data_IF_262760309891
#
_entry.id   IF_262760309891
#
_cell.length_a   1.000
_cell.length_b   1.000
_cell.length_c   1.000
_cell.angle_alpha   90.00
_cell.angle_beta   90.00
_cell.angle_gamma   90.00
#
_symmetry.space_group_name_H-M   'P 1'
#
loop_
_entity.id
_entity.type
_entity.pdbx_description
1 polymer ?
#
# COMPACT_ATOMS: atom_id res chain seq x y z
N UNK A 1 -21.52 0.36 -1.44
CA UNK A 1 -21.45 2.09 -1.12
C UNK A 1 -22.40 2.73 -1.19
N UNK A 2 -23.00 4.35 0.14
CA UNK A 2 -23.59 5.05 -0.80
C UNK A 2 -23.58 5.81 -1.35
N UNK A 3 -24.45 6.43 -2.00
CA UNK A 3 -24.09 7.23 -3.40
C UNK A 3 -23.19 8.57 -2.55
N UNK A 4 -24.11 9.09 -1.89
CA UNK A 4 -23.44 9.89 -0.55
C UNK A 4 -22.08 10.15 -0.31
N UNK A 5 -21.61 9.04 -0.25
CA UNK A 5 -19.95 8.74 0.08
C UNK A 5 -19.56 8.65 -0.90
N UNK A 6 -19.99 7.53 -2.10
CA UNK A 6 -19.19 7.82 -3.63
C UNK A 6 -19.20 9.07 -3.90
N UNK A 7 -19.89 9.97 -3.91
CA UNK A 7 -19.62 11.26 -4.34
C UNK A 7 -18.52 12.19 -3.28
N UNK A 8 -18.73 11.94 -2.00
CA UNK A 8 -17.73 12.57 -1.19
C UNK A 8 -16.24 12.01 -1.34
N UNK A 9 -15.85 10.83 -1.71
CA UNK A 9 -14.85 9.96 -1.98
C UNK A 9 -14.05 10.79 -3.02
N UNK A 10 -15.15 10.97 -4.30
CA UNK A 10 -14.11 11.42 -5.53
C UNK A 10 -13.85 12.74 -5.27
N UNK A 11 -14.70 13.85 -4.46
CA UNK A 11 -14.20 14.95 -4.41
C UNK A 11 -13.23 14.68 -3.25
N UNK A 12 -12.80 14.00 -2.40
CA UNK A 12 -11.83 14.13 -1.46
C UNK A 12 -10.38 13.21 -2.34
N UNK A 13 -10.80 12.15 -3.14
CA UNK A 13 -9.73 11.61 -4.27
C UNK A 13 -8.83 12.79 -4.63
N UNK A 14 -9.48 13.93 -5.76
CA UNK A 14 -9.31 15.06 -6.14
C UNK A 14 -8.24 16.01 -5.42
N UNK A 15 -8.54 16.17 -4.13
CA UNK A 15 -7.51 16.89 -3.07
C UNK A 15 -6.61 16.21 -3.01
N UNK A 16 -6.73 15.16 -2.58
CA UNK A 16 -5.73 13.71 -2.10
C UNK A 16 -4.64 14.08 -3.66
N UNK A 17 -5.34 14.07 -5.08
CA UNK A 17 -4.35 13.87 -5.79
C UNK A 17 -3.18 14.84 -6.38
N UNK A 18 -4.09 16.30 -5.97
CA UNK A 18 -3.35 17.63 -5.47
C UNK A 18 -2.22 17.84 -4.58
N UNK A 19 -2.03 17.16 -3.49
CA UNK A 19 -1.47 16.51 -2.39
C UNK A 19 -0.15 15.65 -3.17
N UNK A 20 -1.09 14.73 -3.50
CA UNK A 20 0.31 13.67 -4.04
C UNK A 20 1.38 14.63 -4.91
N UNK A 21 0.51 15.52 -6.25
CA UNK A 21 1.04 16.15 -6.81
C UNK A 21 2.51 17.15 -6.42
N UNK A 22 1.86 17.70 -5.63
CA UNK A 22 2.69 18.94 -4.87
C UNK A 22 3.84 18.41 -4.59
N UNK A 23 3.73 17.02 -4.00
CA UNK A 23 4.77 16.09 -3.12
C UNK A 23 5.72 15.41 -4.52
N UNK A 24 5.64 15.87 -6.29
CA UNK A 24 6.65 15.08 -6.59
C UNK A 24 5.83 13.24 -7.01
N UNK A 25 4.78 13.06 -6.45
CA UNK A 25 4.18 11.90 -6.77
C UNK A 25 2.69 12.23 -7.44
N UNK A 26 2.44 10.80 -8.28
CA UNK A 26 1.46 10.53 -9.25
C UNK A 26 0.09 10.17 -8.71
N UNK A 27 -1.05 10.65 -8.38
CA UNK A 27 -2.01 10.16 -8.22
C UNK A 27 -3.26 9.88 -9.27
N UNK A 28 -3.86 9.14 -9.08
CA UNK A 28 -4.93 8.64 -10.27
C UNK A 28 -6.12 8.33 -9.00
N UNK A 29 -7.71 8.64 -9.63
CA UNK A 29 -8.84 7.97 -8.96
C UNK A 29 -9.09 6.59 -10.34
N UNK A 30 -9.86 6.06 -9.16
CA UNK A 30 -10.80 4.52 -9.82
C UNK A 30 -12.09 4.70 -8.78
N UNK A 31 -13.20 4.97 -9.69
CA UNK A 31 -14.58 4.92 -9.57
C UNK A 31 -14.83 3.41 -8.83
N UNK A 32 -14.11 2.58 -8.98
CA UNK A 32 -14.22 0.93 -8.44
C UNK A 32 -13.11 -0.02 -8.48
N UNK A 33 -13.17 -1.08 -8.44
CA UNK A 33 -12.19 -2.23 -8.19
C UNK A 33 -11.39 -2.66 -9.83
N UNK A 34 -12.37 -3.09 -10.58
CA UNK A 34 -12.60 -3.01 -12.38
C UNK A 34 -11.60 -1.80 -12.69
N UNK A 35 -12.03 -0.58 -12.71
CA UNK A 35 -11.39 0.78 -13.32
C UNK A 35 -9.70 1.00 -12.29
N UNK A 36 -9.88 0.58 -10.90
CA UNK A 36 -8.38 0.13 -10.54
C UNK A 36 -7.20 -0.42 -10.95
N UNK A 37 -7.96 -1.99 -11.60
CA UNK A 37 -7.29 -2.75 -12.29
C UNK A 37 -6.99 -2.35 -13.41
N UNK A 38 -7.87 -1.89 -13.99
CA UNK A 38 -7.43 -1.54 -15.72
C UNK A 38 -6.21 -0.54 -15.43
N UNK A 39 -6.37 0.86 -14.73
CA UNK A 39 -5.34 1.82 -14.15
C UNK A 39 -3.96 1.25 -13.64
N UNK A 40 -4.00 -0.01 -12.86
CA UNK A 40 -2.85 -0.57 -12.55
C UNK A 40 -2.04 -1.05 -13.34
N UNK A 41 -2.90 -1.78 -14.49
CA UNK A 41 -2.33 -2.62 -15.67
C UNK A 41 -1.60 -1.49 -16.42
N UNK A 42 -2.16 -0.45 -16.96
CA UNK A 42 -1.58 0.60 -17.81
C UNK A 42 -0.51 0.96 -17.15
N UNK A 43 -0.33 1.44 -16.43
CA UNK A 43 1.62 1.60 -15.69
C UNK A 43 2.28 0.45 -15.38
N UNK A 44 2.12 -0.84 -15.66
CA UNK A 44 2.79 -1.92 -15.64
C UNK A 44 3.48 -1.84 -17.12
N UNK A 45 4.32 -2.04 -17.73
CA UNK A 45 4.85 -2.17 -18.61
C UNK A 45 4.98 -3.58 -19.20
N UNK A 46 4.81 -4.40 -19.80
CA UNK A 46 4.75 -6.09 -20.38
C UNK A 46 6.22 -5.88 -20.61
N UNK A 47 6.37 -7.55 -19.76
CA UNK A 47 7.72 -8.20 -19.90
C UNK A 47 8.36 -7.65 -18.84
N UNK A 48 7.94 -6.39 -17.91
CA UNK A 48 8.92 -6.13 -16.45
C UNK A 48 8.52 -7.43 -15.19
N UNK A 49 9.70 -7.15 -14.62
CA UNK A 49 9.15 -7.67 -12.89
C UNK A 49 8.46 -7.09 -12.50
N UNK A 50 8.11 -8.11 -11.39
CA UNK A 50 6.90 -7.38 -10.75
C UNK A 50 7.15 -8.02 -9.45
N UNK A 51 7.01 -7.96 -8.27
CA UNK A 51 7.00 -7.80 -6.53
C UNK A 51 5.86 -7.13 -5.96
N UNK A 52 5.81 -7.46 -4.61
CA UNK A 52 4.98 -7.12 -3.48
C UNK A 52 4.61 -7.35 -2.52
N UNK A 53 5.22 -6.12 -1.22
CA UNK A 53 4.47 -6.44 -0.34
C UNK A 53 3.55 -7.37 0.20
N UNK A 54 3.34 -7.31 1.20
CA UNK A 54 1.66 -7.92 1.37
C UNK A 54 1.38 -6.78 1.21
N UNK A 55 0.16 -7.05 0.37
CA UNK A 55 -0.78 -6.00 -0.43
C UNK A 55 -2.14 -6.73 -0.60
N UNK A 56 -2.94 -6.84 0.46
CA UNK A 56 -4.55 -7.06 0.27
C UNK A 56 -5.34 -6.10 -1.07
N UNK A 57 -5.07 -5.33 -0.76
CA UNK A 57 -5.53 -4.43 -2.17
C UNK A 57 -5.12 -4.72 -3.08
N UNK A 58 -3.89 -5.10 -3.93
CA UNK A 58 -4.05 -5.82 -4.90
C UNK A 58 -4.50 -6.97 -5.50
N UNK A 59 -4.84 -8.23 -3.84
CA UNK A 59 -5.40 -9.21 -4.53
C UNK A 59 -7.07 -8.81 -4.50
N UNK A 60 -7.69 -7.78 -3.95
CA UNK A 60 -8.56 -7.63 -3.72
C UNK A 60 -9.29 -7.08 -5.56
N UNK A 61 -8.64 -6.13 -5.98
CA UNK A 61 -9.18 -5.43 -6.93
C UNK A 61 -8.84 -6.93 -8.19
N UNK A 62 -8.07 -7.83 -8.27
CA UNK A 62 -7.91 -8.84 -8.78
C UNK A 62 -6.15 -8.64 -9.75
N UNK A 63 -5.44 -7.96 -9.34
CA UNK A 63 -4.21 -7.12 -9.78
C UNK A 63 -3.28 -8.82 -9.80
N UNK A 64 -2.75 -9.11 -8.93
CA UNK A 64 -2.18 -10.35 -8.48
C UNK A 64 -2.44 -11.53 -9.73
N UNK A 65 -3.60 -12.06 -9.81
CA UNK A 65 -4.20 -12.52 -10.59
C UNK A 65 -3.89 -12.37 -12.06
N UNK A 66 -4.18 -11.03 -12.42
CA UNK A 66 -3.80 -10.87 -13.98
C UNK A 66 -2.65 -10.65 -14.50
N UNK A 67 -2.03 -10.61 -13.32
CA UNK A 67 -0.22 -10.48 -13.95
C UNK A 67 -0.17 -11.60 -13.86
N UNK A 68 -0.45 -12.44 -12.84
CA UNK A 68 0.21 -14.31 -13.18
C UNK A 68 -0.43 -15.01 -14.54
N UNK A 69 -1.95 -13.90 -15.42
CA UNK A 69 -2.38 -14.43 -16.45
C UNK A 69 -1.64 -14.32 -17.49
N UNK A 70 -0.55 -12.96 -17.12
CA UNK A 70 -0.67 -12.07 -18.21
C UNK A 70 1.16 -12.10 -18.51
N UNK A 71 1.20 -11.08 -19.29
CA UNK A 71 2.78 -11.28 -20.06
C UNK A 71 3.55 -9.83 -19.09
N UNK A 72 3.54 -10.65 -18.07
CA UNK A 72 4.54 -10.52 -16.87
C UNK A 72 5.43 -11.44 -16.12
N UNK A 73 6.70 -10.64 -15.61
CA UNK A 73 7.20 -11.42 -14.60
C UNK A 73 7.06 -11.19 -13.29
N UNK A 74 5.65 -12.12 -13.12
CA UNK A 74 5.17 -11.74 -11.75
C UNK A 74 6.43 -12.72 -10.46
N UNK A 75 7.31 -11.42 -9.57
CA UNK A 75 7.92 -12.60 -8.51
C UNK A 75 7.37 -12.83 -7.22
N UNK A 76 6.75 -14.29 -7.03
CA UNK A 76 5.95 -14.57 -6.17
C UNK A 76 7.37 -15.40 -5.40
N UNK A 77 6.95 -14.25 -4.19
CA UNK A 77 7.91 -14.46 -2.68
C UNK A 77 8.05 -15.55 -2.00
N UNK A 78 6.55 -16.08 -2.29
CA UNK A 78 6.24 -16.99 -1.07
C UNK A 78 7.13 -18.67 -1.65
N UNK A 79 7.05 -18.81 -2.49
CA UNK A 79 8.23 -19.45 -3.36
C UNK A 79 9.73 -19.36 -3.53
N UNK A 80 10.32 -18.56 -2.78
CA UNK A 80 11.45 -17.97 -2.96
C UNK A 80 12.04 -18.03 -1.56
N UNK A 81 13.57 -18.63 -1.57
CA UNK A 81 13.94 -18.37 -0.60
C UNK A 81 14.13 -17.07 0.10
N UNK A 82 13.77 -16.69 1.36
CA UNK A 82 13.48 -15.64 1.93
C UNK A 82 13.87 -14.01 1.65
N UNK A 83 15.81 -14.96 1.62
CA UNK A 83 16.96 -13.56 1.35
C UNK A 83 17.24 -13.48 -0.06
N UNK A 84 16.76 -14.52 -1.22
CA UNK A 84 16.80 -14.09 -2.48
C UNK A 84 15.55 -13.24 -3.44
N UNK A 85 14.38 -13.59 -2.50
CA UNK A 85 13.04 -13.08 -2.68
C UNK A 85 12.99 -11.63 -2.20
N UNK A 86 13.39 -10.96 -1.08
CA UNK A 86 13.81 -9.90 -0.66
C UNK A 86 15.05 -8.90 -1.54
N UNK A 87 16.04 -9.65 -2.08
CA UNK A 87 16.88 -8.94 -3.20
C UNK A 87 16.40 -9.10 -4.54
N UNK A 88 15.62 -10.10 -5.09
CA UNK A 88 14.62 -9.82 -6.20
C UNK A 88 14.15 -8.81 -6.37
N UNK A 89 12.89 -8.82 -5.02
CA UNK A 89 12.07 -7.59 -4.89
C UNK A 89 12.59 -6.67 -4.71
N UNK A 90 13.66 -6.21 -4.55
CA UNK A 90 14.20 -4.89 -4.23
C UNK A 90 14.52 -4.75 -5.70
N UNK A 91 15.15 -4.97 -6.63
CA UNK A 91 15.58 -5.12 -8.00
C UNK A 91 15.06 -4.72 -9.45
N UNK A 92 13.29 -5.28 -8.03
CA UNK A 92 12.40 -5.58 -9.38
C UNK A 92 11.87 -3.99 -10.18
N UNK A 93 11.26 -4.61 -11.50
CA UNK A 93 11.08 -2.72 -12.05
C UNK A 93 9.71 -2.43 -11.48
N UNK A 94 8.83 -2.74 -10.79
CA UNK A 94 7.64 -2.01 -10.11
C UNK A 94 7.35 -3.16 -9.12
N UNK A 95 7.57 -2.07 -8.03
CA UNK A 95 6.82 -3.14 -6.66
C UNK A 95 5.49 -2.22 -6.37
N UNK A 96 4.29 -3.36 -5.66
CA UNK A 96 3.28 -3.22 -5.96
C UNK A 96 3.18 -2.89 -3.80
N UNK A 97 2.43 -2.09 -3.67
CA UNK A 97 2.01 -1.90 -2.73
C UNK A 97 0.66 -0.91 -2.09
N UNK A 98 0.43 -1.08 -0.82
CA UNK A 98 -0.42 -0.44 -0.29
C UNK A 98 0.01 0.46 0.74
N UNK A 99 -0.86 1.63 1.41
CA UNK A 99 -0.54 2.26 2.56
C UNK A 99 -1.23 1.75 3.62
N UNK A 100 -0.76 1.66 4.84
CA UNK A 100 -1.68 1.59 6.18
C UNK A 100 -2.32 3.04 6.63
N UNK A 101 -2.35 4.44 6.15
CA UNK A 101 -2.75 5.14 5.96
C UNK A 101 -2.27 6.26 5.34
N UNK A 102 -3.09 7.05 4.98
CA UNK A 102 -2.48 8.26 3.93
C UNK A 102 -3.26 9.08 4.27
N UNK A 103 -2.84 10.74 4.31
CA UNK A 103 -3.51 12.12 4.46
C UNK A 103 -4.28 12.41 3.45
N UNK A 104 -5.05 13.28 3.39
CA UNK A 104 -5.75 14.25 2.55
C UNK A 104 -4.41 15.12 1.51
N UNK A 105 -3.28 15.35 1.93
CA UNK A 105 -2.71 16.19 1.91
C UNK A 105 -1.14 15.13 0.34
N UNK A 106 -1.62 13.98 0.57
CA UNK A 106 -1.03 12.89 0.22
C UNK A 106 0.50 12.48 0.82
N UNK A 107 0.49 12.46 1.84
CA UNK A 107 1.56 11.74 3.04
C UNK A 107 1.28 10.41 3.13
N UNK A 108 1.56 9.14 2.82
CA UNK A 108 1.60 8.21 3.22
C UNK A 108 2.29 7.79 4.41
N UNK A 109 1.57 6.57 4.70
CA UNK A 109 2.20 6.22 6.21
C UNK A 109 2.19 4.58 6.29
N UNK A 110 3.58 4.05 6.35
CA UNK A 110 3.53 2.21 6.35
C UNK A 110 4.23 2.20 7.72
N UNK A 111 3.81 0.76 8.09
CA UNK A 111 3.81 0.10 9.43
C UNK A 111 4.42 -0.87 8.62
N UNK A 112 5.95 -1.20 9.29
CA UNK A 112 6.42 -2.65 8.68
C UNK A 112 7.23 -3.41 10.28
N UNK A 113 7.21 -4.67 9.96
CA UNK A 113 8.07 -5.59 10.90
C UNK A 113 9.22 -5.77 10.80
N UNK A 114 9.67 -6.19 9.31
CA UNK A 114 10.79 -7.09 8.96
C UNK A 114 11.61 -5.92 8.07
N UNK A 115 10.89 -4.37 7.57
CA UNK A 115 11.56 -3.58 7.04
C UNK A 115 11.64 -3.63 5.67
N UNK A 116 11.13 -5.06 4.84
CA UNK A 116 10.58 -5.79 3.71
C UNK A 116 9.94 -4.84 2.95
N UNK A 117 9.22 -4.41 3.02
CA UNK A 117 8.11 -3.90 2.25
C UNK A 117 8.80 -2.07 2.27
N UNK A 118 8.70 -1.66 3.29
CA UNK A 118 9.38 -0.08 3.34
C UNK A 118 10.83 -0.09 2.85
N UNK A 119 11.77 -0.53 2.75
CA UNK A 119 12.51 -0.40 2.32
C UNK A 119 12.58 -0.83 0.75
N UNK A 120 11.60 -1.26 -0.04
CA UNK A 120 11.25 -1.56 -1.49
C UNK A 120 10.74 0.14 -1.90
N UNK A 121 9.95 0.36 -0.80
CA UNK A 121 8.86 1.76 -1.04
C UNK A 121 10.44 3.01 -0.65
N UNK A 122 10.94 3.13 0.09
CA UNK A 122 11.51 4.35 0.27
C UNK A 122 12.94 4.44 -0.74
N UNK A 123 13.45 2.81 -1.12
CA UNK A 123 14.78 2.98 -2.08
C UNK A 123 14.62 2.44 -3.03
N UNK A 124 14.62 1.29 -3.22
CA UNK A 124 14.13 -0.26 -4.06
C UNK A 124 13.82 -0.11 -5.82
N UNK A 125 12.43 -0.60 -5.84
CA UNK A 125 12.16 -0.63 -6.98
C UNK A 125 12.05 1.00 -8.27
N UNK A 126 12.25 0.97 -8.93
CA UNK A 126 11.93 1.91 -10.08
C UNK A 126 10.46 2.82 -10.27
N UNK A 127 10.08 1.74 -10.30
CA UNK A 127 8.16 2.53 -9.76
C UNK A 127 7.78 1.27 -8.73
N UNK A 128 6.62 2.80 -7.63
CA UNK A 128 6.61 2.25 -7.02
C UNK A 128 4.38 2.18 -7.34
N UNK A 129 3.62 0.86 -7.30
CA UNK A 129 2.28 1.75 -7.20
C UNK A 129 1.86 1.11 -5.89
N UNK A 130 0.99 2.40 -5.60
CA UNK A 130 0.49 2.03 -4.31
C UNK A 130 -1.48 1.78 -4.81
N UNK A 131 -2.15 0.58 -4.13
CA UNK A 131 -3.52 0.80 -4.03
C UNK A 131 -3.90 1.13 -2.80
N UNK A 132 -4.68 2.00 -2.95
CA UNK A 132 -5.27 2.70 -1.43
C UNK A 132 -6.54 2.45 -1.65
N UNK A 133 -7.40 2.44 -0.71
CA UNK A 133 -9.30 2.30 -0.98
C UNK A 133 -9.20 3.84 -0.26
N UNK A 134 -9.91 4.29 -0.74
CA UNK A 134 -10.80 5.65 0.12
C UNK A 134 -10.51 5.76 1.82
N UNK A 135 -11.05 4.26 2.25
CA UNK A 135 -10.99 3.87 4.09
C UNK A 135 -9.70 4.17 4.57
N UNK A 136 -8.80 4.73 4.29
CA UNK A 136 -7.28 4.79 4.47
C UNK A 136 -7.06 6.41 4.35
N UNK A 137 -7.63 7.16 3.60
CA UNK A 137 -7.49 8.25 3.74
C UNK A 137 -7.65 9.07 5.25
N UNK A 138 -7.16 9.99 6.11
CA UNK A 138 -7.18 10.58 6.81
C UNK A 138 -7.16 12.30 6.48
N UNK A 139 -7.39 13.11 7.71
CA UNK A 139 -7.38 14.24 7.44
C UNK A 139 -5.94 14.95 7.81
N UNK A 140 -5.23 14.07 8.72
CA UNK A 140 -4.07 15.07 9.06
C UNK A 140 -3.10 13.73 9.40
N UNK A 141 -1.84 13.83 9.64
CA UNK A 141 -0.87 12.86 9.47
C UNK A 141 -0.88 12.15 11.13
N UNK A 142 -1.40 13.07 12.35
CA UNK A 142 -1.48 12.18 13.27
C UNK A 142 -2.81 11.47 13.06
N UNK A 143 -3.93 12.00 12.88
CA UNK A 143 -5.04 11.09 12.32
C UNK A 143 -5.14 9.47 11.42
N UNK A 144 -3.65 9.96 10.55
CA UNK A 144 -3.33 8.19 9.94
C UNK A 144 -2.48 7.66 10.88
N UNK A 145 -1.22 7.92 11.21
CA UNK A 145 -0.75 7.44 12.68
C UNK A 145 -1.25 6.75 13.36
N UNK A 146 -2.57 7.18 13.65
CA UNK A 146 -3.37 6.47 14.52
C UNK A 146 -4.37 5.81 13.47
N UNK A 147 -4.63 5.84 12.92
CA UNK A 147 -5.13 4.93 11.86
C UNK A 147 -4.39 3.46 11.73
N UNK A 148 -3.42 3.94 11.22
CA UNK A 148 -2.53 2.60 10.92
C UNK A 148 -1.93 2.34 12.18
N UNK A 149 -2.07 2.42 13.72
CA UNK A 149 -1.66 1.61 14.46
C UNK A 149 -2.68 0.90 15.48
N UNK A 150 -4.03 1.47 15.30
CA UNK A 150 -4.86 1.14 16.04
C UNK A 150 -6.30 0.57 15.15
N UNK A 151 -6.03 0.79 13.99
CA UNK A 151 -6.98 0.08 12.93
C UNK A 151 -6.41 -0.99 11.98
N UNK A 152 -4.62 -0.64 11.23
CA UNK A 152 -4.78 -1.44 9.92
C UNK A 152 -3.74 -2.58 11.06
N UNK A 153 -2.27 -2.10 12.02
CA UNK A 153 -1.52 -2.77 12.77
C UNK A 153 -2.53 -4.32 13.31
N UNK A 154 -3.65 -4.00 14.13
CA UNK A 154 -4.32 -4.85 14.80
C UNK A 154 -4.98 -6.02 13.92
N UNK A 155 -5.70 -5.70 13.13
CA UNK A 155 -6.18 -6.24 11.95
C UNK A 155 -5.32 -7.09 11.01
N UNK A 156 -4.02 -6.54 11.06
CA UNK A 156 -3.20 -7.24 10.00
C UNK A 156 -2.60 -8.31 11.08
N UNK A 157 -2.19 -8.21 12.10
CA UNK A 157 -1.65 -8.68 13.46
C UNK A 157 -2.65 -10.74 13.67
N UNK A 158 -4.35 -10.34 12.12
CA UNK A 158 -4.33 -11.48 12.96
C UNK A 158 -4.13 -12.62 12.03
N UNK A 159 -3.86 -12.15 10.77
CA UNK A 159 -3.11 -12.98 9.59
C UNK A 159 -1.96 -13.83 10.19
N UNK A 160 -1.17 -13.38 11.31
CA UNK A 160 0.04 -13.81 11.53
C UNK A 160 0.17 -14.77 13.02
N UNK A 161 0.68 -15.70 13.02
CA UNK A 161 0.74 -16.29 14.53
C UNK A 161 2.27 -15.67 15.52
N UNK A 162 1.36 -14.90 16.34
CA UNK A 162 2.14 -13.77 16.91
C UNK A 162 1.60 -13.94 18.46
N UNK A 163 2.55 -13.45 19.40
CA UNK A 163 1.68 -13.20 20.65
C UNK A 163 1.92 -11.59 21.25
N UNK A 164 0.96 -10.70 20.02
CA UNK A 164 0.70 -9.49 20.47
C UNK A 164 -0.28 -9.13 21.34
N UNK A 165 -0.39 -8.34 22.27
CA UNK A 165 -1.57 -7.55 22.75
C UNK A 165 -2.63 -7.21 21.80
N UNK A 166 -2.12 -6.94 20.42
CA UNK A 166 -2.97 -6.53 19.68
C UNK A 166 -3.73 -7.74 18.97
N UNK A 167 -3.06 -8.56 18.48
CA UNK A 167 -4.04 -9.77 18.31
C UNK A 167 -4.78 -10.13 19.13
N UNK A 168 -4.83 -10.73 20.58
CA UNK A 168 -5.94 -10.39 21.37
C UNK A 168 -7.11 -9.52 22.03
N UNK A 169 -6.68 -8.19 22.15
CA UNK A 169 -7.65 -7.37 22.39
C UNK A 169 -7.93 -6.89 20.96
N UNK A 170 -7.70 -6.82 20.04
CA UNK A 170 -7.88 -5.67 18.62
C UNK A 170 -7.50 -4.46 18.80
N UNK A 171 -6.98 -4.16 19.81
CA UNK A 171 -6.34 -2.46 20.64
C UNK A 171 -5.11 -2.72 20.35
N UNK A 172 -4.44 -1.43 19.80
CA UNK A 172 -2.71 -1.22 20.26
C UNK A 172 -2.49 -0.54 21.24
N UNK A 173 -1.69 -1.32 22.09
CA UNK A 173 -1.00 -1.18 22.97
C UNK A 173 0.37 -0.50 23.09
N UNK A 174 1.18 -0.01 21.74
CA UNK A 174 2.11 0.39 21.80
C UNK A 174 3.28 -0.58 22.12
N UNK A 175 3.33 -1.56 22.17
CA UNK A 175 3.88 -2.87 22.52
C UNK A 175 4.99 -3.10 22.13
N UNK A 176 6.14 -3.43 22.65
CA UNK A 176 7.88 -4.12 22.46
C UNK A 176 7.69 -5.61 22.98
N UNK A 177 6.36 -6.48 22.34
CA UNK A 177 6.82 -7.55 22.34
C UNK A 177 7.87 -8.27 20.98
N UNK A 178 8.35 -9.29 21.42
CA UNK A 178 9.23 -9.48 20.37
C UNK A 178 8.54 -10.19 19.23
N UNK A 179 7.69 -10.55 18.88
CA UNK A 179 6.82 -11.03 18.03
C UNK A 179 6.13 -9.29 17.53
N UNK A 180 6.15 -8.50 17.68
CA UNK A 180 6.10 -7.06 17.02
C UNK A 180 6.18 -7.36 15.81
N UNK A 181 4.90 -6.43 15.01
CA UNK A 181 4.62 -6.39 13.39
C UNK A 181 4.51 -4.90 13.13
N UNK A 182 5.56 -3.93 14.05
CA UNK A 182 5.44 -2.30 14.14
C UNK A 182 6.42 -2.12 14.43
N UNK A 183 7.74 -2.77 13.53
CA UNK A 183 9.27 -2.17 13.66
C UNK A 183 9.65 -0.83 13.24
N UNK A 184 9.58 -0.24 12.32
CA UNK A 184 9.79 0.69 11.43
C UNK A 184 8.24 1.56 11.18
N UNK A 185 8.09 2.24 11.15
CA UNK A 185 7.63 3.79 10.63
C UNK A 185 7.91 4.39 9.38
N UNK A 186 7.51 4.15 8.16
CA UNK A 186 8.21 5.34 6.82
C UNK A 186 6.68 5.87 6.57
N UNK A 187 7.00 7.30 6.86
CA UNK A 187 6.23 8.47 6.38
C UNK A 187 7.14 9.20 5.02
N UNK A 188 6.24 8.53 4.38
CA UNK A 188 6.55 9.26 2.95
C UNK A 188 6.09 10.18 2.27
N UNK A 189 6.57 11.56 2.34
CA UNK A 189 6.44 12.90 2.53
C UNK A 189 6.40 13.13 1.16
N UNK A 190 7.61 12.78 0.33
CA UNK A 190 8.24 13.20 -0.56
C UNK A 190 8.61 12.93 -1.61
N UNK A 191 8.75 12.58 -3.11
CA UNK A 191 9.02 12.09 -3.70
C UNK A 191 10.34 12.52 -4.71
N UNK A 192 11.80 12.33 -4.36
CA UNK A 192 13.01 13.23 -5.12
C UNK A 192 12.84 12.55 -6.53
N UNK A 193 12.79 11.31 -6.46
CA UNK A 193 12.38 10.90 -8.12
C UNK A 193 11.11 11.12 -8.90
N UNK A 194 10.64 11.93 -9.93
CA UNK A 194 9.84 12.23 -10.50
C UNK A 194 9.29 10.65 -11.29
N UNK A 195 7.94 10.16 -11.20
CA UNK A 195 7.33 9.62 -11.90
C UNK A 195 8.16 7.90 -11.13
N UNK A 196 8.21 7.59 -9.96
CA UNK A 196 8.55 6.91 -9.07
C UNK A 196 7.35 5.98 -8.32
N UNK A 197 6.90 7.21 -7.86
CA UNK A 197 5.67 6.59 -6.85
C UNK A 197 4.29 7.06 -7.28
N UNK A 198 3.36 6.45 -7.71
CA UNK A 198 2.15 6.15 -8.18
C UNK A 198 0.96 5.77 -7.25
N UNK A 199 0.22 6.06 -6.85
CA UNK A 199 -0.93 6.27 -5.64
C UNK A 199 -2.24 6.31 -6.70
N UNK A 200 -3.09 4.85 -6.83
CA UNK A 200 -4.53 4.71 -7.54
C UNK A 200 -5.70 5.04 -6.27
N UNK A 201 -6.26 5.88 -6.14
CA UNK A 201 -7.20 5.75 -4.77
C UNK A 201 -8.61 5.12 -5.58
N UNK A 202 -9.00 4.08 -4.87
CA UNK A 202 -10.15 3.40 -5.13
C UNK A 202 -11.35 3.67 -4.14
N UNK A 203 -12.43 4.32 -5.18
CA UNK A 203 -13.43 4.33 -4.17
C UNK A 203 -14.42 3.07 -3.58
N UNK A 204 -13.27 2.54 -3.18
CA UNK A 204 -14.22 1.11 -2.22
C UNK A 204 -13.11 1.10 -0.96
N UNK A 205 -14.00 0.31 -0.20
CA UNK A 205 -12.52 -0.33 1.24
C UNK A 205 -12.09 -1.58 0.69
N UNK A 206 -10.88 -1.18 0.80
CA UNK A 206 -9.65 -2.07 0.79
C UNK A 206 -8.59 -2.20 1.22
N UNK A 207 -7.92 -3.64 1.86
CA UNK A 207 -7.40 -3.70 2.79
C UNK A 207 -7.54 -3.40 4.23
N UNK A 208 -6.79 -3.19 5.17
CA UNK A 208 -6.76 -2.59 6.31
C UNK A 208 -6.30 -1.22 6.49
#
# INVERSE_FOLDING_TARGET
>A
MDENMKKRNERLAQTVIKGLQSRNMTGYYAEDREAALKQALELIEENSTISMGGCMSAHEIGLVQALQEGNYQYLDRSKMEPREGLLAAYDSDVFLSSANAMTSEGILVNIDGNSNRVSCIAQGPKKVIFIVGMNKVCADLDSAMKRARNVAAPINAQRFEVKTPCKETGKCFDCKSPDTICCQFLITRYSRHTGRIHVILVNDNLGF
#
